data_IF_283566979945
#
_entry.id   IF_283566979945
#
_cell.length_a   1.000
_cell.length_b   1.000
_cell.length_c   1.000
_cell.angle_alpha   90.00
_cell.angle_beta   90.00
_cell.angle_gamma   90.00
#
_symmetry.space_group_name_H-M   'P 1'
#
loop_
_entity.id
_entity.type
_entity.pdbx_description
1 polymer ?
#
# COMPACT_ATOMS: atom_id res chain seq x y z
N UNK A 1 -11.59 5.31 -14.08
CA UNK A 1 -10.30 4.99 -13.38
C UNK A 1 -11.02 4.58 -11.88
N UNK A 2 -10.10 3.08 -11.61
CA UNK A 2 -10.78 2.04 -10.41
C UNK A 2 -10.44 3.03 -9.09
N UNK A 3 -10.87 2.94 -7.97
CA UNK A 3 -10.89 4.19 -7.46
C UNK A 3 -9.39 3.63 -6.29
N UNK A 4 -8.69 4.24 -5.30
CA UNK A 4 -7.96 3.28 -4.66
C UNK A 4 -8.50 2.35 -3.71
N UNK A 5 -9.77 2.62 -3.20
CA UNK A 5 -10.17 1.43 -2.51
C UNK A 5 -9.92 0.13 -3.65
N UNK A 6 -10.94 0.37 -4.27
CA UNK A 6 -11.29 -0.74 -5.21
C UNK A 6 -9.81 -1.39 -5.77
N UNK A 7 -9.14 -0.51 -5.75
CA UNK A 7 -7.37 -1.38 -5.81
C UNK A 7 -6.67 -2.28 -5.40
N UNK A 8 -7.12 -1.44 -3.73
CA UNK A 8 -6.88 -2.90 -2.44
C UNK A 8 -7.66 -3.82 -2.53
N UNK A 9 -9.36 -3.54 -2.42
CA UNK A 9 -9.90 -4.74 -2.30
C UNK A 9 -9.91 -6.04 -3.57
N UNK A 10 -9.30 -5.87 -4.97
CA UNK A 10 -9.22 -6.45 -5.72
C UNK A 10 -7.72 -7.01 -5.50
N UNK A 11 -6.70 -6.73 -4.34
CA UNK A 11 -5.92 -7.38 -4.45
C UNK A 11 -5.55 -9.05 -4.40
N UNK A 12 -4.75 -9.72 -4.93
CA UNK A 12 -4.83 -11.59 -5.24
C UNK A 12 -4.63 -12.03 -3.84
N UNK A 13 -4.08 -11.29 -2.86
CA UNK A 13 -3.45 -11.20 -1.32
C UNK A 13 -4.61 -11.58 -0.28
N UNK A 14 -5.77 -11.05 -0.42
CA UNK A 14 -6.81 -11.87 0.20
C UNK A 14 -7.05 -12.83 0.48
N UNK A 15 -7.34 -13.30 1.44
CA UNK A 15 -8.01 -14.90 1.59
C UNK A 15 -9.63 -14.81 1.90
N UNK A 16 -10.30 -13.64 2.49
CA UNK A 16 -11.72 -13.12 2.61
C UNK A 16 -11.74 -11.97 2.33
N UNK A 17 -13.27 -11.40 1.52
CA UNK A 17 -13.53 -10.47 1.53
C UNK A 17 -12.97 -9.30 2.03
N UNK A 18 -12.28 -8.11 2.04
CA UNK A 18 -11.97 -7.26 3.06
C UNK A 18 -12.80 -5.83 3.10
N UNK A 19 -12.80 -5.22 3.90
CA UNK A 19 -13.18 -3.63 4.58
C UNK A 19 -12.33 -2.92 4.47
N UNK A 20 -11.13 -2.34 3.44
CA UNK A 20 -10.27 -1.49 3.97
C UNK A 20 -11.17 0.21 4.40
N UNK A 21 -10.36 -0.07 5.31
CA UNK A 21 -10.49 1.48 6.26
C UNK A 21 -9.16 2.59 6.25
N UNK A 22 -9.94 3.59 5.85
CA UNK A 22 -9.12 4.92 4.95
C UNK A 22 -8.50 5.53 6.28
N UNK A 23 -6.76 5.47 6.28
CA UNK A 23 -5.94 6.33 6.96
C UNK A 23 -5.94 7.69 6.61
N UNK A 24 -5.95 8.55 7.28
CA UNK A 24 -5.55 10.07 7.58
C UNK A 24 -4.42 10.35 7.23
N UNK A 25 -3.81 10.80 6.22
CA UNK A 25 -3.01 11.32 6.08
C UNK A 25 -1.79 10.88 4.56
N UNK A 26 -0.42 11.10 4.63
CA UNK A 26 0.21 10.83 3.06
C UNK A 26 -0.23 12.19 2.38
N UNK A 27 0.64 12.90 1.74
CA UNK A 27 0.69 13.73 0.76
C UNK A 27 0.59 13.09 -0.60
N UNK A 28 1.00 11.92 -0.89
CA UNK A 28 0.85 11.68 -2.37
C UNK A 28 0.80 9.57 -2.66
N UNK A 29 0.16 9.48 -1.24
CA UNK A 29 -0.71 8.07 -1.31
C UNK A 29 -1.97 8.09 -0.63
N UNK A 30 -3.10 6.76 -0.87
CA UNK A 30 -3.65 7.03 -0.23
C UNK A 30 -3.52 5.85 0.51
N UNK A 31 -3.72 5.78 2.42
CA UNK A 31 -3.45 4.43 2.63
C UNK A 31 -4.49 4.38 3.68
N UNK A 32 -4.05 2.87 3.39
CA UNK A 32 -5.82 1.88 4.88
C UNK A 32 -5.35 1.37 5.32
N UNK A 33 -5.72 1.00 6.52
CA UNK A 33 -5.83 -0.61 7.75
C UNK A 33 -6.54 -1.38 6.86
N UNK A 34 -6.41 -2.29 6.23
CA UNK A 34 -6.92 -3.87 6.04
C UNK A 34 -6.79 -5.04 6.69
N UNK A 35 -8.03 -5.33 7.83
CA UNK A 35 -7.59 -6.81 8.66
C UNK A 35 -8.40 -7.76 7.59
N UNK A 36 -7.82 -8.92 7.25
CA UNK A 36 -7.66 -10.29 6.85
C UNK A 36 -7.37 -11.16 7.73
N UNK A 37 -8.23 -12.38 8.24
CA UNK A 37 -7.82 -13.48 8.42
C UNK A 37 -7.23 -13.19 9.92
N UNK A 38 -7.68 -12.49 10.72
CA UNK A 38 -7.05 -12.17 12.48
C UNK A 38 -5.37 -11.16 12.18
N UNK A 39 -5.31 -10.87 10.90
CA UNK A 39 -4.08 -10.01 10.61
C UNK A 39 -4.64 -8.68 10.49
N UNK A 40 -3.38 -7.56 10.48
CA UNK A 40 -4.00 -6.18 10.66
C UNK A 40 -2.51 -6.14 9.25
N UNK A 41 -2.97 -5.61 7.95
CA UNK A 41 -2.05 -5.06 6.99
C UNK A 41 -2.08 -3.25 6.80
N UNK A 42 -1.20 -2.56 6.67
CA UNK A 42 -1.38 -1.42 6.24
C UNK A 42 -1.02 -1.35 4.29
N UNK A 43 -1.88 -0.58 3.98
CA UNK A 43 -1.71 -1.20 2.20
C UNK A 43 -1.43 0.77 1.58
N UNK A 44 -0.78 0.64 0.86
CA UNK A 44 -0.40 2.16 0.48
C UNK A 44 -0.90 1.87 -1.09
N UNK A 45 -1.68 2.58 -1.62
CA UNK A 45 -2.03 3.39 -2.98
C UNK A 45 -1.28 4.13 -3.56
N UNK A 46 -0.42 3.93 -4.15
CA UNK A 46 0.07 5.35 -4.78
C UNK A 46 0.22 4.85 -6.36
N UNK A 47 0.63 6.12 -7.31
CA UNK A 47 1.27 6.58 -8.40
C UNK A 47 2.53 7.01 -9.16
N UNK A 48 3.46 6.90 -9.96
CA UNK A 48 4.54 7.53 -10.23
C UNK A 48 3.90 9.04 -10.05
N UNK A 49 4.95 9.72 -9.57
CA UNK A 49 5.01 11.13 -9.46
C UNK A 49 6.58 11.96 -10.15
N UNK A 50 6.56 11.61 -11.13
CA UNK A 50 7.75 12.05 -12.22
C UNK A 50 8.44 13.44 -11.85
N UNK A 51 7.45 14.61 -11.80
CA UNK A 51 7.96 15.71 -11.56
C UNK A 51 8.35 16.35 -10.29
N UNK A 52 8.20 15.36 -9.35
CA UNK A 52 8.45 15.25 -7.73
C UNK A 52 9.34 13.98 -7.38
N UNK A 53 9.86 13.51 -8.25
CA UNK A 53 11.07 12.43 -8.02
C UNK A 53 10.50 11.31 -7.97
N UNK A 54 9.23 11.43 -7.65
CA UNK A 54 8.95 9.63 -6.85
C UNK A 54 8.82 8.72 -8.17
N UNK A 55 9.30 7.85 -7.74
CA UNK A 55 9.11 6.61 -8.78
C UNK A 55 8.85 5.23 -7.94
N UNK A 56 7.69 4.70 -8.05
CA UNK A 56 6.99 3.63 -7.41
C UNK A 56 8.26 2.32 -7.15
N UNK A 57 9.12 2.28 -8.04
CA UNK A 57 10.09 1.25 -7.89
C UNK A 57 10.89 1.15 -7.06
N UNK A 58 11.09 2.45 -6.94
CA UNK A 58 12.41 2.80 -5.73
C UNK A 58 12.12 2.57 -4.01
N UNK A 59 10.90 2.85 -4.18
CA UNK A 59 10.07 2.74 -2.93
C UNK A 59 9.83 0.78 -2.46
N UNK A 60 9.91 0.26 -3.40
CA UNK A 60 9.72 -1.64 -3.60
C UNK A 60 11.17 -1.94 -2.98
N UNK A 61 12.03 -1.23 -4.20
CA UNK A 61 13.92 -1.51 -4.21
C UNK A 61 14.08 -1.44 -2.58
N UNK A 62 14.11 0.20 -1.93
CA UNK A 62 13.81 0.74 -0.48
C UNK A 62 13.17 -0.61 0.71
N UNK A 63 12.09 -0.62 0.82
CA UNK A 63 11.23 -2.00 1.28
C UNK A 63 12.19 -3.26 0.91
N UNK A 64 12.57 -3.80 0.42
CA UNK A 64 13.21 -4.87 0.21
C UNK A 64 14.48 -5.04 1.09
N UNK A 65 15.19 -3.57 0.57
CA UNK A 65 16.66 -3.72 1.31
C UNK A 65 16.24 -3.24 2.90
N UNK A 66 15.17 -2.67 3.45
CA UNK A 66 15.05 -2.40 4.89
C UNK A 66 14.74 -3.93 5.25
N UNK A 67 14.07 -4.70 4.58
CA UNK A 67 13.65 -5.95 5.14
C UNK A 67 15.06 -6.61 5.23
N UNK A 68 15.83 -6.85 3.90
CA UNK A 68 17.03 -7.73 4.04
C UNK A 68 18.27 -7.00 5.16
N UNK A 69 18.10 -5.65 5.46
CA UNK A 69 18.64 -4.86 6.92
C UNK A 69 18.26 -5.24 7.99
N UNK A 70 16.99 -5.94 8.03
CA UNK A 70 16.32 -6.29 9.49
C UNK A 70 15.70 -5.19 10.10
N UNK A 71 15.49 -4.06 8.86
CA UNK A 71 14.38 -2.76 9.64
C UNK A 71 13.34 -2.31 9.58
N UNK A 72 12.12 -4.19 8.99
CA UNK A 72 11.08 -3.81 8.85
C UNK A 72 10.46 -4.91 9.26
#
# INVERSE_FOLDING_TARGET
MTSPIDRVVNLPFWISPVRPEPVIGGITNSNFIVKDEGAAYFVRIGDDIVEHGVKRFNEVAASRAADAAGLS
#
